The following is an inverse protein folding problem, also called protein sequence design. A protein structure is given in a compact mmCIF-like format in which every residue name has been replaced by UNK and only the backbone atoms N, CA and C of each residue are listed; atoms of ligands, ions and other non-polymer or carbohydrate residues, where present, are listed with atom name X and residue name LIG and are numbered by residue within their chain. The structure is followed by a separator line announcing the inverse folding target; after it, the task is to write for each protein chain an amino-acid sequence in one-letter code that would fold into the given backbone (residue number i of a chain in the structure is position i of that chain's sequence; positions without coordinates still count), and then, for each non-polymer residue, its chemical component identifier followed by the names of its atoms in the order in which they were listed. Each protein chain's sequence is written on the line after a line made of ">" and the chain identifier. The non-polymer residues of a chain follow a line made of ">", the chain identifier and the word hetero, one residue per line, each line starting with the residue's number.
data_IF_534669574523
#
_entry.id   IF_534669574523
#
_cell.length_a   1.000
_cell.length_b   1.000
_cell.length_c   1.000
_cell.angle_alpha   90.00
_cell.angle_beta   90.00
_cell.angle_gamma   90.00
#
_symmetry.space_group_name_H-M   'P 1'
#
loop_
_entity.id
_entity.type
_entity.pdbx_description
1 polymer ?
#
# COMPACT_ATOMS: atom_id res chain seq x y z
N UNK A 1 -72.21 -19.90 -38.81
CA UNK A 1 -72.11 -18.65 -38.30
C UNK A 1 -70.94 -18.90 -37.45
N UNK A 2 -70.04 -18.08 -37.39
CA UNK A 2 -70.22 -16.26 -37.59
C UNK A 2 -70.52 -16.38 -35.80
N UNK A 3 -69.37 -15.67 -34.87
CA UNK A 3 -68.28 -14.28 -35.26
C UNK A 3 -66.87 -14.96 -34.15
N UNK A 4 -65.32 -14.63 -34.87
CA UNK A 4 -64.93 -13.34 -35.26
C UNK A 4 -64.82 -12.43 -34.11
N UNK A 5 -63.45 -12.73 -33.20
CA UNK A 5 -62.69 -11.33 -32.92
C UNK A 5 -61.86 -11.87 -32.31
N UNK A 6 -60.32 -11.98 -31.91
CA UNK A 6 -59.94 -11.34 -32.05
C UNK A 6 -59.02 -10.58 -30.67
N UNK A 7 -58.30 -11.32 -29.76
CA UNK A 7 -57.36 -10.91 -29.05
C UNK A 7 -55.64 -10.80 -28.96
N UNK A 8 -55.49 -10.53 -30.28
CA UNK A 8 -53.77 -10.38 -30.48
C UNK A 8 -53.56 -8.93 -29.89
N UNK A 9 -53.23 -9.16 -27.85
CA UNK A 9 -52.63 -7.77 -27.26
C UNK A 9 -51.31 -8.33 -27.29
N UNK A 10 -50.46 -7.40 -27.69
CA UNK A 10 -48.93 -8.11 -28.02
C UNK A 10 -48.16 -7.98 -26.57
N UNK A 11 -47.43 -9.10 -26.86
CA UNK A 11 -46.09 -9.21 -26.05
C UNK A 11 -45.28 -8.61 -26.58
N UNK A 12 -45.04 -7.43 -26.74
CA UNK A 12 -43.83 -6.38 -26.69
C UNK A 12 -44.03 -5.18 -26.02
N UNK A 13 -43.59 -5.27 -24.91
CA UNK A 13 -43.08 -3.95 -23.87
C UNK A 13 -42.95 -4.76 -22.29
N UNK A 14 -42.12 -4.96 -21.54
CA UNK A 14 -40.84 -4.74 -22.11
C UNK A 14 -40.02 -5.08 -21.34
N UNK A 15 -39.09 -6.26 -21.42
CA UNK A 15 -38.00 -6.52 -20.49
C UNK A 15 -37.09 -5.63 -19.67
N UNK A 16 -37.53 -3.93 -19.41
CA UNK A 16 -37.14 -3.51 -19.34
C UNK A 16 -36.88 -2.67 -17.17
N UNK A 17 -37.40 -3.80 -16.58
CA UNK A 17 -37.55 -4.19 -15.15
C UNK A 17 -35.92 -4.33 -15.27
N UNK A 18 -35.13 -4.83 -16.09
CA UNK A 18 -33.80 -5.59 -15.44
C UNK A 18 -32.89 -4.77 -16.09
N UNK A 19 -32.81 -3.59 -16.83
CA UNK A 19 -31.90 -2.71 -17.51
C UNK A 19 -30.91 -1.82 -16.54
N UNK A 20 -31.28 -1.64 -15.19
CA UNK A 20 -30.93 -0.86 -14.45
C UNK A 20 -31.18 -0.87 -12.71
N UNK A 21 -30.89 -2.48 -12.10
CA UNK A 21 -30.05 -1.81 -10.86
C UNK A 21 -28.72 -1.14 -11.49
N UNK A 22 -28.43 0.16 -12.04
CA UNK A 22 -27.79 1.16 -10.89
C UNK A 22 -26.41 0.45 -10.50
N UNK A 23 -25.59 0.54 -11.79
CA UNK A 23 -24.60 -0.41 -11.57
C UNK A 23 -23.08 0.71 -11.32
N UNK A 24 -23.22 0.38 -9.77
CA UNK A 24 -22.37 0.43 -8.92
C UNK A 24 -21.50 -0.15 -8.32
N UNK A 25 -21.75 -2.08 -8.93
CA UNK A 25 -21.14 -2.99 -8.34
C UNK A 25 -20.14 -3.15 -8.81
N UNK A 26 -19.30 -2.87 -10.41
CA UNK A 26 -18.57 -3.09 -10.68
C UNK A 26 -17.42 -2.03 -9.79
N UNK A 27 -17.52 -0.70 -9.92
CA UNK A 27 -16.92 0.39 -9.21
C UNK A 27 -16.74 -0.06 -7.85
N UNK A 28 -17.61 -0.72 -6.76
CA UNK A 28 -17.39 -1.03 -5.55
C UNK A 28 -15.88 -2.52 -5.84
N UNK A 29 -16.39 -3.37 -6.48
CA UNK A 29 -15.20 -4.16 -6.77
C UNK A 29 -14.11 -3.98 -7.17
N UNK A 30 -14.02 -2.68 -7.97
CA UNK A 30 -12.35 -1.76 -8.26
C UNK A 30 -12.04 -1.19 -6.83
N UNK A 31 -12.96 -1.00 -6.39
CA UNK A 31 -12.62 -0.14 -4.99
C UNK A 31 -12.12 -1.34 -3.74
N UNK A 32 -12.92 -2.08 -3.64
CA UNK A 32 -12.59 -3.06 -2.88
C UNK A 32 -11.32 -3.83 -3.48
N UNK A 33 -10.68 -3.99 -4.21
CA UNK A 33 -9.49 -4.97 -4.99
C UNK A 33 -8.57 -4.07 -4.64
N UNK A 34 -8.52 -2.32 -4.78
CA UNK A 34 -7.50 -1.50 -4.50
C UNK A 34 -7.16 -1.42 -2.85
N UNK A 35 -8.17 -1.41 -2.20
CA UNK A 35 -8.58 -1.90 -0.57
C UNK A 35 -7.41 -2.46 -0.42
N UNK A 36 -7.70 -3.62 -0.60
CA UNK A 36 -7.17 -5.20 -0.66
C UNK A 36 -5.76 -4.77 -0.98
N UNK A 37 -5.45 -4.83 -1.72
CA UNK A 37 -4.08 -4.31 -2.41
C UNK A 37 -3.11 -3.53 -1.95
N UNK A 38 -3.80 -2.41 -1.01
CA UNK A 38 -3.22 -1.07 -0.51
C UNK A 38 -3.64 -1.80 1.24
N UNK A 39 -4.19 -2.84 1.65
CA UNK A 39 -3.98 -3.31 3.09
C UNK A 39 -2.82 -4.36 3.29
N UNK A 40 -2.50 -5.52 1.71
CA UNK A 40 -1.60 -6.07 1.96
C UNK A 40 -0.15 -5.62 1.65
N UNK A 41 0.13 -4.16 1.19
CA UNK A 41 1.04 -3.58 0.65
C UNK A 41 1.46 -3.03 2.19
N UNK A 42 0.39 -2.18 3.20
CA UNK A 42 0.81 -1.96 4.50
C UNK A 42 1.25 -2.74 5.15
N UNK A 43 0.32 -4.17 5.66
CA UNK A 43 0.89 -5.57 6.20
C UNK A 43 2.56 -5.86 5.90
N UNK A 44 3.18 -5.57 4.59
CA UNK A 44 4.03 -5.99 4.48
C UNK A 44 5.12 -5.14 4.65
N UNK A 45 4.99 -3.28 4.31
CA UNK A 45 5.86 -2.48 4.82
C UNK A 45 5.55 -2.73 6.32
N UNK A 46 4.58 -3.06 7.44
CA UNK A 46 5.01 -2.79 8.32
C UNK A 46 5.96 -4.03 9.25
N UNK A 47 5.73 -5.19 8.57
CA UNK A 47 6.75 -6.21 9.03
C UNK A 47 8.23 -6.31 8.62
N UNK A 48 8.85 -4.76 7.38
CA UNK A 48 9.83 -4.72 6.63
C UNK A 48 10.66 -4.23 7.57
N UNK A 49 11.64 -4.89 7.89
CA UNK A 49 12.93 -3.99 9.00
C UNK A 49 13.99 -4.72 8.36
N UNK A 50 14.39 -3.92 7.40
CA UNK A 50 15.50 -3.75 6.40
C UNK A 50 16.38 -5.34 5.85
N UNK A 51 15.59 -6.39 5.64
CA UNK A 51 16.15 -7.09 5.12
C UNK A 51 15.18 -7.73 3.64
N UNK A 52 14.88 -8.74 3.47
CA UNK A 52 14.30 -9.18 2.08
C UNK A 52 13.28 -7.81 1.56
N UNK A 53 13.64 -7.25 0.63
CA UNK A 53 12.68 -6.74 0.23
C UNK A 53 11.64 -6.61 -1.00
N UNK A 54 11.35 -8.01 -1.62
CA UNK A 54 10.66 -8.58 -2.67
C UNK A 54 9.25 -8.40 -2.13
N UNK A 55 8.66 -8.99 -0.86
CA UNK A 55 7.64 -8.91 -0.50
C UNK A 55 7.01 -7.82 -0.42
N UNK A 56 7.48 -6.53 -0.18
CA UNK A 56 7.21 -4.95 -0.52
C UNK A 56 7.13 -4.42 -1.74
N UNK A 57 8.09 -5.16 -2.54
CA UNK A 57 7.88 -4.83 -4.03
C UNK A 57 6.97 -5.44 -4.76
N UNK A 58 6.38 -6.74 -4.53
CA UNK A 58 5.68 -7.68 -4.75
C UNK A 58 4.10 -7.04 -5.22
N UNK A 59 4.03 -6.59 -3.48
CA UNK A 59 2.73 -6.14 -2.96
C UNK A 59 2.41 -4.70 -3.33
N UNK A 60 3.94 -4.11 -4.06
CA UNK A 60 3.56 -2.42 -5.01
C UNK A 60 3.14 -3.14 -5.78
N UNK A 61 3.95 -3.96 -6.48
CA UNK A 61 3.78 -4.17 -7.95
C UNK A 61 1.74 -4.87 -8.16
N UNK A 62 1.46 -5.26 -7.27
CA UNK A 62 -0.02 -5.78 -7.14
C UNK A 62 -0.86 -4.45 -6.74
N UNK A 63 -0.55 -3.65 -6.09
CA UNK A 63 -1.42 -2.48 -6.18
C UNK A 63 -1.49 -1.62 -7.22
N UNK A 64 -0.33 -1.79 -7.82
CA UNK A 64 0.04 -0.91 -9.42
C UNK A 64 -0.94 -1.51 -9.70
N UNK A 65 -0.57 -2.82 -10.65
CA UNK A 65 -2.25 -3.75 -11.15
C UNK A 65 -3.06 -3.84 -10.65
N UNK A 66 -4.00 -3.57 -9.49
CA UNK A 66 -5.32 -3.26 -8.69
C UNK A 66 -5.68 -2.23 -9.57
N UNK A 67 -4.91 -0.83 -9.47
CA UNK A 67 -5.24 0.89 -9.89
C UNK A 67 -5.34 -0.10 -11.53
N UNK A 68 -4.45 -0.24 -12.24
CA UNK A 68 -4.69 -0.44 -13.62
C UNK A 68 -5.87 -1.51 -14.16
N UNK A 69 -5.96 -2.83 -13.75
CA UNK A 69 -7.23 -3.72 -13.97
C UNK A 69 -8.60 -2.53 -13.14
N UNK A 70 -8.46 -1.95 -12.45
CA UNK A 70 -9.36 -1.10 -12.59
C UNK A 70 -9.94 -0.08 -13.01
N UNK A 71 -8.42 1.00 -13.56
CA UNK A 71 -8.43 2.01 -14.74
C UNK A 71 -9.68 0.85 -15.99
N UNK A 72 -8.93 -0.30 -16.59
CA UNK A 72 -9.78 -0.94 -18.15
C UNK A 72 -11.08 -1.43 -17.38
N UNK A 73 -11.06 -2.04 -16.28
CA UNK A 73 -13.19 -2.03 -15.68
C UNK A 73 -13.72 -0.47 -15.84
N UNK A 74 -13.23 0.80 -15.13
CA UNK A 74 -13.90 1.88 -15.00
C UNK A 74 -13.89 2.12 -16.23
N UNK A 75 -12.97 2.33 -17.58
CA UNK A 75 -13.07 2.54 -18.71
C UNK A 75 -14.10 2.06 -19.32
N UNK A 76 -14.13 0.61 -19.20
CA UNK A 76 -15.43 0.10 -20.21
C UNK A 76 -16.87 -0.11 -19.16
N UNK A 77 -17.33 0.91 -18.39
CA UNK A 77 -18.68 1.21 -17.87
C UNK A 77 -19.10 2.01 -18.23
N UNK A 78 -20.27 2.71 -18.11
CA UNK A 78 -21.10 3.59 -18.52
C UNK A 78 -20.88 5.03 -17.34
N UNK A 79 -21.46 5.86 -17.89
CA UNK A 79 -21.10 6.85 -16.97
C UNK A 79 -22.23 7.11 -15.60
N UNK A 80 -21.60 6.99 -14.18
CA UNK A 80 -22.51 6.77 -13.27
C UNK A 80 -23.85 8.13 -13.54
N UNK A 81 -24.61 7.40 -12.58
CA UNK A 81 -25.79 8.34 -12.18
C UNK A 81 -25.67 8.66 -11.15
N UNK A 82 -26.60 9.93 -10.57
CA UNK A 82 -26.31 10.66 -9.41
C UNK A 82 -26.26 9.91 -8.00
N UNK A 83 -27.36 8.82 -8.40
CA UNK A 83 -27.99 8.02 -7.32
C UNK A 83 -26.88 6.78 -7.03
N UNK A 84 -25.78 6.50 -7.58
CA UNK A 84 -25.16 5.35 -7.59
C UNK A 84 -23.58 5.65 -7.40
N UNK A 85 -23.54 7.01 -7.19
CA UNK A 85 -22.37 7.56 -6.79
C UNK A 85 -22.34 7.36 -4.96
N UNK A 86 -23.34 7.76 -4.47
CA UNK A 86 -23.71 7.94 -3.12
C UNK A 86 -22.86 6.34 -2.15
N UNK A 87 -23.50 5.10 -2.33
CA UNK A 87 -22.90 4.22 -2.12
C UNK A 87 -21.78 3.78 -2.10
N UNK A 88 -20.46 4.85 -3.21
CA UNK A 88 -19.07 4.73 -3.05
C UNK A 88 -18.54 5.63 -2.12
N UNK A 89 -18.77 6.81 -1.85
CA UNK A 89 -18.17 7.38 -0.73
C UNK A 89 -17.84 6.66 0.49
N UNK A 90 -18.31 6.36 0.81
CA UNK A 90 -17.85 5.29 2.51
C UNK A 90 -16.87 4.45 1.52
N UNK A 91 -16.60 3.83 1.17
CA UNK A 91 -15.71 2.88 0.59
C UNK A 91 -14.87 3.85 -0.07
N UNK A 92 -14.72 4.78 -0.81
CA UNK A 92 -13.54 5.44 -1.09
C UNK A 92 -13.20 6.39 0.45
N UNK A 93 -14.15 7.14 1.17
CA UNK A 93 -13.61 7.73 2.48
C UNK A 93 -12.21 6.16 2.89
N UNK A 94 -12.95 5.08 3.47
CA UNK A 94 -11.83 4.35 3.95
C UNK A 94 -10.93 3.59 3.37
N UNK A 95 -10.90 4.06 1.63
CA UNK A 95 -9.79 4.01 1.05
C UNK A 95 -8.53 4.58 1.32
N UNK A 96 -9.19 6.09 1.32
CA UNK A 96 -8.38 7.19 1.74
C UNK A 96 -7.89 7.04 2.82
N UNK A 97 -8.36 6.61 4.32
CA UNK A 97 -8.16 6.70 5.39
C UNK A 97 -6.68 5.98 5.27
N UNK A 98 -6.95 4.28 4.83
CA UNK A 98 -6.05 2.99 4.77
C UNK A 98 -4.74 3.55 3.61
N UNK A 99 -4.22 4.34 2.95
CA UNK A 99 -3.28 5.15 1.83
C UNK A 99 -3.12 6.38 2.99
N UNK A 100 -3.74 6.69 3.43
CA UNK A 100 -3.18 8.04 4.55
C UNK A 100 -2.10 6.98 5.73
N UNK A 101 -2.38 5.67 6.16
CA UNK A 101 -1.85 4.73 6.75
C UNK A 101 -0.66 4.16 6.39
N UNK A 102 -0.75 3.87 5.30
CA UNK A 102 0.43 3.05 4.52
C UNK A 102 1.32 4.06 4.04
N UNK A 103 0.81 5.69 3.65
CA UNK A 103 1.84 6.55 3.61
C UNK A 103 2.69 6.68 4.66
N UNK A 104 2.12 6.56 5.66
CA UNK A 104 2.53 7.01 7.07
C UNK A 104 3.44 6.13 7.42
N UNK A 105 3.33 4.59 7.46
CA UNK A 105 4.26 3.40 7.95
C UNK A 105 5.17 3.46 6.47
N UNK A 106 5.17 3.88 5.65
CA UNK A 106 6.35 3.81 4.52
C UNK A 106 6.69 4.82 5.14
N UNK A 107 6.97 6.64 5.36
CA UNK A 107 7.63 7.07 5.91
C UNK A 107 8.71 6.54 7.57
N UNK A 108 7.63 6.02 8.39
CA UNK A 108 8.51 5.57 9.42
C UNK A 108 9.40 4.72 9.25
N UNK A 109 8.98 3.48 8.06
CA UNK A 109 10.31 2.48 7.64
C UNK A 109 11.27 3.54 6.96
N UNK A 110 11.12 4.46 6.29
CA UNK A 110 12.62 5.25 6.11
C UNK A 110 13.80 4.82 6.51
N UNK A 111 14.04 5.05 7.62
CA UNK A 111 15.80 4.13 8.32
C UNK A 111 15.96 3.03 7.79
N UNK A 112 14.94 2.06 7.47
CA UNK A 112 14.93 0.49 7.38
C UNK A 112 15.56 0.76 5.94
N UNK A 113 14.79 1.80 5.37
CA UNK A 113 15.08 1.43 3.91
C UNK A 113 16.43 2.25 3.43
N UNK A 114 16.87 3.05 4.02
CA UNK A 114 18.05 3.76 4.42
C UNK A 114 19.42 2.93 4.34
N UNK A 115 19.15 2.37 5.38
CA UNK A 115 19.65 1.24 6.26
C UNK A 115 19.85 -0.28 5.07
N UNK A 116 19.01 -0.59 4.36
CA UNK A 116 19.08 -1.57 3.64
C UNK A 116 19.31 -1.03 2.08
N UNK A 117 19.36 0.34 1.66
CA UNK A 117 19.78 0.82 0.43
C UNK A 117 18.83 0.42 -0.26
N UNK A 118 18.06 0.57 0.02
CA UNK A 118 16.40 0.73 -1.08
C UNK A 118 15.35 1.46 -1.44
N UNK A 119 16.18 3.04 -1.11
CA UNK A 119 15.57 4.19 -1.03
C UNK A 119 15.13 4.50 -2.79
N UNK A 120 16.11 3.93 -3.65
CA UNK A 120 15.52 3.84 -5.00
C UNK A 120 14.65 3.02 -5.52
N UNK A 121 14.41 2.05 -4.89
CA UNK A 121 13.23 0.78 -5.21
C UNK A 121 12.17 1.23 -4.84
N UNK A 122 11.86 1.98 -3.09
CA UNK A 122 10.93 2.47 -2.66
C UNK A 122 10.62 3.75 -3.64
N UNK A 123 11.26 4.64 -3.97
CA UNK A 123 11.04 6.18 -5.06
C UNK A 123 10.29 5.19 -6.38
N UNK A 124 11.04 4.32 -7.05
CA UNK A 124 10.51 3.66 -8.69
C UNK A 124 9.20 3.54 -8.09
N UNK A 125 8.68 2.86 -6.94
CA UNK A 125 7.60 2.17 -6.09
C UNK A 125 6.30 2.45 -5.96
N UNK A 126 6.74 3.71 -5.30
CA UNK A 126 6.13 4.82 -5.48
C UNK A 126 5.78 5.71 -6.56
N UNK A 127 6.47 6.05 -7.81
CA UNK A 127 6.39 6.49 -9.10
C UNK A 127 5.34 6.07 -9.54
N UNK A 128 5.30 4.70 -9.61
CA UNK A 128 4.38 3.59 -10.75
C UNK A 128 2.98 3.97 -9.84
N UNK A 129 2.49 3.82 -8.70
CA UNK A 129 1.56 3.56 -7.93
C UNK A 129 1.21 5.19 -8.10
N UNK A 130 1.96 6.49 -7.81
CA UNK A 130 1.29 7.60 -8.23
C UNK A 130 0.94 7.85 -9.77
N UNK A 131 1.51 6.78 -10.37
CA UNK A 131 1.24 7.04 -12.23
C UNK A 131 -0.12 6.17 -12.75
N UNK A 132 -0.26 5.17 -12.15
CA UNK A 132 -1.47 4.09 -11.70
C UNK A 132 -2.90 4.62 -10.97
N UNK A 133 -2.17 5.29 -10.11
CA UNK A 133 -3.41 5.96 -9.25
C UNK A 133 -4.12 7.39 -10.02
N UNK A 134 -3.06 8.32 -10.59
CA UNK A 134 -3.45 9.16 -11.10
C UNK A 134 -4.13 9.05 -12.33
N UNK A 135 -4.03 7.75 -13.30
CA UNK A 135 -4.71 6.92 -14.47
C UNK A 135 -6.11 6.56 -14.19
N UNK A 136 -6.00 6.07 -13.17
CA UNK A 136 -7.06 5.28 -12.49
C UNK A 136 -8.04 6.80 -12.18
N UNK A 137 -7.70 7.83 -11.35
CA UNK A 137 -8.43 9.00 -10.91
C UNK A 137 -9.08 9.28 -12.38
N UNK A 138 -8.17 9.61 -13.42
CA UNK A 138 -9.13 10.66 -14.81
C UNK A 138 -10.07 9.73 -15.05
N UNK A 139 -10.24 8.41 -15.61
CA UNK A 139 -10.58 7.10 -15.66
C UNK A 139 -12.15 7.75 -14.77
N UNK A 140 -12.33 7.43 -13.76
CA UNK A 140 -13.26 7.67 -12.82
C UNK A 140 -13.90 9.12 -12.79
N UNK A 141 -13.43 10.21 -12.84
CA UNK A 141 -13.60 11.43 -13.03
C UNK A 141 -14.49 11.89 -13.83
N UNK A 142 -14.40 10.78 -15.40
CA UNK A 142 -14.41 11.33 -16.83
C UNK A 142 -16.21 10.18 -17.28
N UNK A 143 -15.74 9.56 -15.91
CA UNK A 143 -17.20 8.92 -15.76
C UNK A 143 -18.28 9.14 -14.86
N UNK A 144 -17.87 10.37 -14.00
CA UNK A 144 -18.55 11.11 -13.20
C UNK A 144 -19.38 12.16 -13.45
N UNK A 145 -21.34 12.20 -13.08
CA UNK A 145 -21.50 13.62 -13.34
C UNK A 145 -21.31 15.01 -13.08
N UNK A 146 -20.77 16.07 -14.28
CA UNK A 146 -20.72 16.93 -14.05
C UNK A 146 -20.60 17.94 -12.21
N UNK A 147 -21.96 17.84 -11.97
CA UNK A 147 -22.24 18.04 -10.61
C UNK A 147 -21.55 17.30 -9.38
N UNK A 148 -21.03 16.26 -9.48
CA UNK A 148 -20.27 15.53 -8.95
C UNK A 148 -18.53 15.47 -9.01
N UNK A 149 -18.09 15.72 -9.90
CA UNK A 149 -17.17 15.76 -10.37
C UNK A 149 -15.92 16.72 -9.56
N UNK A 150 -16.85 17.75 -8.94
CA UNK A 150 -15.56 18.24 -8.16
C UNK A 150 -15.16 17.70 -6.48
N UNK A 151 -16.18 17.24 -5.97
CA UNK A 151 -16.47 15.83 -5.08
C UNK A 151 -15.59 14.97 -5.16
N UNK A 152 -15.63 14.67 -6.31
CA UNK A 152 -13.98 13.63 -7.22
C UNK A 152 -13.01 13.85 -6.64
N UNK A 153 -12.69 14.99 -7.68
CA UNK A 153 -11.51 15.70 -7.62
C UNK A 153 -10.63 16.00 -6.70
N UNK A 154 -11.30 16.57 -5.40
CA UNK A 154 -11.10 16.49 -3.57
C UNK A 154 -10.42 15.45 -2.93
N UNK A 155 -11.70 13.92 -3.38
CA UNK A 155 -11.06 13.00 -2.48
C UNK A 155 -9.75 11.85 -3.40
N UNK A 156 -10.02 12.72 -4.60
CA UNK A 156 -8.69 12.30 -5.73
C UNK A 156 -7.36 12.94 -5.09
N UNK A 157 -7.55 14.23 -4.61
CA UNK A 157 -6.03 14.84 -4.70
C UNK A 157 -5.77 14.67 -3.25
N UNK A 158 -7.05 14.34 -2.28
CA UNK A 158 -6.39 13.41 -1.06
C UNK A 158 -5.71 12.14 -1.03
N UNK A 159 -6.19 11.66 -1.84
CA UNK A 159 -5.59 10.36 -2.24
C UNK A 159 -4.00 9.97 -2.62
N UNK A 160 -3.97 10.87 -3.87
CA UNK A 160 -2.69 11.06 -5.23
C UNK A 160 -1.59 11.69 -4.38
N UNK A 161 -2.43 13.03 -3.42
CA UNK A 161 -1.32 13.85 -2.65
C UNK A 161 -0.19 13.06 -1.45
N UNK A 162 -1.37 11.90 -0.84
CA UNK A 162 -0.68 11.38 0.41
C UNK A 162 0.87 10.59 -0.20
N UNK A 163 0.71 10.12 -1.32
CA UNK A 163 1.70 9.36 -2.32
C UNK A 163 2.59 10.36 -2.32
N UNK A 164 2.43 11.32 -3.26
CA UNK A 164 2.90 12.56 -4.06
C UNK A 164 3.80 12.97 -2.84
N UNK A 165 3.46 13.38 -1.74
CA UNK A 165 4.44 13.76 -0.54
C UNK A 165 4.85 12.59 0.10
N UNK A 166 4.63 11.37 0.03
CA UNK A 166 5.70 10.66 0.39
C UNK A 166 6.39 9.94 -0.78
N UNK A 167 6.55 10.34 -1.77
CA UNK A 167 7.42 10.05 -2.23
C UNK A 167 8.64 11.39 -2.64
N UNK A 168 7.65 12.30 -2.69
CA UNK A 168 8.78 13.74 -2.17
C UNK A 168 10.11 13.39 -0.79
N UNK A 169 8.68 12.86 -0.17
CA UNK A 169 9.42 12.65 1.32
C UNK A 169 10.81 11.83 1.30
N UNK A 170 10.76 10.47 0.28
CA UNK A 170 11.35 9.50 0.42
C UNK A 170 12.73 10.27 -1.13
N UNK A 171 12.48 11.49 -1.52
CA UNK A 171 13.55 12.13 -2.64
C UNK A 171 15.09 11.79 -2.34
N UNK A 172 15.47 11.58 -3.13
CA UNK A 172 17.39 11.23 -3.46
C UNK A 172 18.21 12.46 -2.32
N UNK A 173 17.89 13.58 -1.83
CA UNK A 173 18.17 14.60 -1.06
C UNK A 173 17.64 13.70 0.73
N UNK A 174 16.51 13.37 1.01
CA UNK A 174 16.09 12.61 2.25
C UNK A 174 15.75 11.21 2.74
N UNK A 175 16.20 10.37 1.13
CA UNK A 175 16.55 8.92 1.52
C UNK A 175 17.77 9.07 0.39
N UNK A 176 18.73 8.26 1.33
CA UNK A 176 19.87 7.81 0.41
C UNK A 176 20.42 6.25 0.72
N UNK A 177 20.50 5.53 -0.48
CA UNK A 177 20.93 4.26 -0.58
C UNK A 177 22.62 4.00 -0.11
N UNK A 178 22.57 3.28 0.96
CA UNK A 178 23.66 3.21 1.97
C UNK A 178 24.68 4.25 2.42
N UNK A 179 24.02 5.54 2.74
CA UNK A 179 24.35 6.65 3.15
C UNK A 179 23.80 6.36 5.14
N UNK A 180 25.18 6.15 5.94
CA UNK A 180 24.62 6.42 7.01
C UNK A 180 23.89 7.90 7.38
N UNK A 181 23.22 7.84 7.47
CA UNK A 181 22.02 9.08 7.34
C UNK A 181 21.93 8.89 9.21
N UNK A 182 22.77 10.37 9.33
CA UNK A 182 22.51 11.05 10.59
C UNK A 182 21.03 11.87 10.82
N UNK A 183 19.98 11.08 10.65
CA UNK A 183 18.86 12.02 11.17
C UNK A 183 19.00 12.63 12.28
N UNK A 184 18.93 13.89 12.37
CA UNK A 184 19.70 14.72 13.09
C UNK A 184 18.94 14.98 14.45
N UNK A 185 19.82 14.65 15.55
CA UNK A 185 20.18 15.29 16.87
C UNK A 185 20.87 16.15 17.24
N UNK A 186 20.45 17.29 17.11
CA UNK A 186 21.62 18.42 17.39
C UNK A 186 20.99 19.60 18.68
N UNK A 187 21.19 19.76 19.30
CA UNK A 187 22.81 20.32 19.85
C UNK A 187 22.37 19.97 21.06
N UNK A 188 23.90 19.81 22.12
CA UNK A 188 24.61 21.32 22.53
C UNK A 188 26.19 20.71 22.43
N UNK A 189 26.80 21.67 21.50
CA UNK A 189 28.72 21.34 21.32
C UNK A 189 29.24 22.09 22.77
N UNK A 190 30.42 21.92 22.87
CA UNK A 190 31.55 22.85 23.69
C UNK A 190 33.17 21.85 23.18
N UNK A 191 33.64 23.02 22.27
CA UNK A 191 34.82 22.99 21.67
C UNK A 191 35.77 22.42 22.08
N UNK A 192 37.15 22.08 21.10
CA UNK A 192 38.85 21.92 21.85
C UNK A 192 39.57 21.40 20.36
N UNK A 193 40.19 22.60 19.94
CA UNK A 193 40.99 22.31 19.34
C UNK A 193 42.42 21.71 19.90
N UNK A 194 43.38 20.79 19.18
CA UNK A 194 44.74 20.53 19.53
C UNK A 194 45.05 19.26 18.55
N UNK A 195 45.87 19.90 17.87
CA UNK A 195 47.53 19.40 17.66
C UNK A 195 47.63 17.88 17.22
N UNK A 196 48.17 17.53 15.45
CA UNK A 196 49.45 16.98 15.37
C UNK A 196 49.79 15.15 15.62
N UNK A 197 49.69 14.69 14.68
CA UNK A 197 50.96 13.95 14.06
C UNK A 197 51.66 12.83 14.67
N UNK A 198 51.64 11.68 14.07
CA UNK A 198 52.85 10.57 14.39
C UNK A 198 52.06 9.45 13.51
N UNK A 199 53.19 9.39 12.00
CA UNK A 199 52.96 8.26 11.59
C UNK A 199 54.00 7.06 12.18
N UNK A 200 53.57 5.96 12.04
CA UNK A 200 54.64 4.98 11.82
C UNK A 200 54.77 3.14 12.29
N UNK A 201 54.17 2.36 11.41
CA UNK A 201 54.44 0.67 11.19
C UNK A 201 54.39 -0.23 12.38
N UNK A 202 53.49 -1.49 12.17
CA UNK A 202 54.28 -2.85 11.98
C UNK A 202 53.54 -3.65 13.14
N UNK A 203 52.93 -4.61 12.45
CA UNK A 203 53.50 -5.97 12.47
C UNK A 203 53.33 -6.85 14.27
N UNK A 204 52.62 -7.75 14.56
CA UNK A 204 53.18 -9.26 14.71
C UNK A 204 51.93 -9.82 15.01
N UNK A 205 51.34 -11.11 14.63
CA UNK A 205 51.31 -12.46 15.60
C UNK A 205 50.42 -12.54 16.63
N UNK A 206 49.45 -13.20 16.98
CA UNK A 206 49.76 -15.00 17.00
C UNK A 206 48.45 -15.58 17.03
N UNK A 207 48.11 -16.93 16.37
CA UNK A 207 47.94 -18.09 16.94
C UNK A 207 46.65 -17.78 17.76
N UNK A 208 45.52 -19.08 17.79
CA UNK A 208 45.19 -20.18 16.78
C UNK A 208 44.06 -20.39 17.28
N UNK A 209 43.13 -21.16 15.81
CA UNK A 209 42.41 -22.70 16.00
C UNK A 209 42.01 -23.26 17.03
N UNK A 210 40.50 -23.68 16.65
CA UNK A 210 40.08 -25.07 17.25
C UNK A 210 38.40 -25.26 16.53
N UNK A 211 38.10 -25.97 15.05
CA UNK A 211 38.34 -27.16 14.92
C UNK A 211 37.11 -28.09 15.62
N UNK A 212 35.83 -28.09 15.31
CA UNK A 212 35.02 -29.50 14.93
C UNK A 212 33.49 -28.67 14.69
N UNK A 213 33.02 -29.13 13.79
CA UNK A 213 32.31 -30.56 13.03
C UNK A 213 31.66 -31.14 13.38
N UNK A 214 30.64 -31.53 12.64
CA UNK A 214 29.71 -32.90 12.85
C UNK A 214 27.88 -32.29 13.17
N UNK A 215 27.15 -33.02 12.73
CA UNK A 215 26.87 -33.83 11.61
C UNK A 215 25.11 -33.59 10.92
N UNK A 216 24.74 -33.80 10.34
CA UNK A 216 23.62 -33.63 9.65
C UNK A 216 22.95 -34.58 10.07
N UNK A 217 21.41 -34.67 9.79
CA UNK A 217 20.52 -35.72 9.80
C UNK A 217 19.05 -35.15 9.46
N UNK A 218 18.57 -35.35 8.06
CA UNK A 218 17.09 -35.16 7.97
C UNK A 218 16.55 -36.99 8.77
N UNK A 219 15.16 -36.92 9.04
CA UNK A 219 14.44 -37.80 8.10
C UNK A 219 13.04 -36.91 7.87
N UNK A 220 12.41 -37.60 6.39
CA UNK A 220 11.17 -37.85 5.97
C UNK A 220 9.81 -38.79 7.59
N UNK A 221 8.77 -38.02 7.25
CA UNK A 221 7.76 -38.73 7.73
C UNK A 221 6.81 -38.32 8.09
N UNK A 222 5.59 -38.78 6.84
CA UNK A 222 3.94 -38.43 6.76
C UNK A 222 3.73 -39.17 7.88
N UNK A 223 2.28 -38.07 8.13
CA UNK A 223 0.74 -38.66 8.36
C UNK A 223 -0.05 -37.93 9.72
N UNK A 224 -1.02 -37.78 9.15
CA UNK A 224 -2.53 -37.58 10.31
C UNK A 224 -2.17 -36.35 10.87
N UNK A 225 -3.55 -35.40 10.30
CA UNK A 225 -4.74 -35.37 10.83
C UNK A 225 -5.14 -34.85 12.11
N UNK A 226 -5.74 -33.29 12.12
CA UNK A 226 -6.88 -33.19 13.33
C UNK A 226 -6.11 -32.21 14.60
N UNK A 227 -6.68 -31.14 14.09
CA UNK A 227 -7.59 -30.35 15.39
C UNK A 227 -7.02 -29.23 16.10
N UNK A 228 -7.78 -28.36 16.24
CA UNK A 228 -8.03 -27.17 17.42
C UNK A 228 -7.30 -25.97 17.24
N UNK A 229 -7.70 -24.91 16.91
CA UNK A 229 -8.84 -24.16 17.04
C UNK A 229 -7.30 -22.52 17.72
N UNK A 230 -7.67 -21.89 17.40
CA UNK A 230 -6.20 -20.24 17.84
C UNK A 230 -7.04 -20.01 19.56
N UNK A 231 -6.36 -19.96 19.95
CA UNK A 231 -5.83 -18.99 21.54
C UNK A 231 -5.45 -17.91 21.03
N UNK A 232 -6.21 -16.64 21.44
CA UNK A 232 -5.43 -15.67 21.65
C UNK A 232 -6.22 -14.51 22.73
N UNK A 233 -5.07 -14.86 23.75
CA UNK A 233 -5.93 -14.24 25.22
C UNK A 233 -4.68 -13.49 25.80
N UNK A 234 -4.62 -11.87 26.45
CA UNK A 234 -4.31 -11.91 27.80
C UNK A 234 -2.41 -11.24 27.52
N UNK A 235 -2.79 -9.67 27.21
CA UNK A 235 -1.26 -9.12 27.57
C UNK A 235 -1.35 -7.68 27.50
N UNK A 236 -2.01 -7.18 28.23
CA UNK A 236 -1.93 -5.49 28.76
C UNK A 236 -1.01 -5.38 29.71
N UNK A 237 -0.30 -4.76 29.23
CA UNK A 237 0.89 -4.50 30.23
C UNK A 237 0.62 -2.58 30.11
N UNK A 238 0.32 -1.81 30.90
CA UNK A 238 0.39 -0.45 31.41
C UNK A 238 1.90 -0.03 31.62
N UNK A 239 2.38 1.07 30.96
CA UNK A 239 3.26 1.92 31.39
C UNK A 239 3.34 3.16 31.26
N UNK A 240 2.80 3.59 32.15
CA UNK A 240 2.90 5.21 32.83
C UNK A 240 4.14 5.87 32.67
N UNK A 241 4.70 6.55 31.90
CA UNK A 241 5.58 7.77 32.48
C UNK A 241 5.41 8.94 32.25
N UNK A 242 5.47 10.22 33.32
CA UNK A 242 5.05 11.34 33.79
C UNK A 242 5.84 11.94 33.09
N UNK A 243 5.15 13.44 32.81
CA UNK A 243 6.03 14.44 32.47
C UNK A 243 6.71 15.05 33.75
N UNK A 244 8.10 15.68 33.23
CA UNK A 244 8.38 16.22 33.85
C UNK A 244 10.09 17.02 33.32
N UNK A 245 9.57 18.80 33.89
CA UNK A 245 10.26 19.97 33.00
C UNK A 245 10.33 20.07 31.57
#
# INVERSE_FOLDING_TARGET
>A
MKYASVLTLGLAAAASASLAERDAGPYKKVIASITTAVDNLDSVVQDYSGGDKQPVIDASDALVKALDDGKTTIDGLDNLTAGDAGPLMGDLTSLSAKSQTLTNDLKDKRGDVEQAGECDAVRSALGDINTSAQSLVDAAVSKIPKGLQSIASGFVSQFTNGFKQTQEYFSTSNCQNGGGGNNGTSSAGSGGSGGSGGSSTASSSSTASSTSSQTAASPSGANAAGMLAPVWAMGAVMGVFAVYY
#
